data_IF_832221965752
#
_entry.id   IF_832221965752
#
_cell.length_a   1.000
_cell.length_b   1.000
_cell.length_c   1.000
_cell.angle_alpha   90.00
_cell.angle_beta   90.00
_cell.angle_gamma   90.00
#
_symmetry.space_group_name_H-M   'P 1'
#
loop_
_entity.id
_entity.type
_entity.pdbx_description
1 polymer ?
#
# COMPACT_ATOMS: atom_id res chain seq x y z
N UNK A 1 36.92 11.43 29.07
CA UNK A 1 35.79 10.07 28.54
C UNK A 1 34.49 9.93 28.68
N UNK A 2 34.39 11.00 27.17
CA UNK A 2 32.39 11.05 27.19
C UNK A 2 31.76 10.20 27.28
N UNK A 3 30.69 10.04 28.22
CA UNK A 3 29.94 9.25 28.33
C UNK A 3 28.10 9.82 27.36
N UNK A 4 28.82 10.00 25.98
CA UNK A 4 26.95 10.58 25.40
C UNK A 4 26.76 9.64 24.20
N UNK A 5 27.20 8.54 24.18
CA UNK A 5 26.79 7.02 23.36
C UNK A 5 25.29 6.94 23.36
N UNK A 6 24.45 6.85 23.75
CA UNK A 6 23.07 6.31 23.34
C UNK A 6 22.03 7.66 23.00
N UNK A 7 22.39 9.02 23.00
CA UNK A 7 21.53 10.26 22.71
C UNK A 7 21.38 10.73 21.44
N UNK A 8 22.62 9.38 20.66
CA UNK A 8 22.51 9.89 19.34
C UNK A 8 22.12 8.81 18.55
N UNK A 9 21.83 8.08 18.83
CA UNK A 9 21.28 6.73 18.42
C UNK A 9 19.22 6.63 18.25
N UNK A 10 18.51 7.54 19.16
CA UNK A 10 17.47 7.57 19.85
C UNK A 10 16.75 8.45 18.67
N UNK A 11 17.93 9.30 17.99
CA UNK A 11 17.23 10.59 16.88
C UNK A 11 17.08 10.19 15.36
N UNK A 12 17.84 8.50 15.58
CA UNK A 12 16.96 7.80 14.27
C UNK A 12 15.95 7.43 14.06
N UNK A 13 15.57 7.49 14.91
CA UNK A 13 14.11 6.36 15.24
C UNK A 13 12.83 6.92 14.64
N UNK A 14 12.72 8.22 14.70
CA UNK A 14 11.66 9.16 14.99
C UNK A 14 11.30 9.63 13.38
N UNK A 15 12.00 9.35 12.37
CA UNK A 15 11.92 9.98 10.89
C UNK A 15 11.09 9.00 9.52
N UNK A 16 11.40 7.37 9.79
CA UNK A 16 11.32 6.87 8.96
C UNK A 16 9.44 6.26 8.45
N UNK A 17 8.63 7.20 8.92
CA UNK A 17 7.24 7.36 8.04
C UNK A 17 6.99 7.80 6.81
N UNK A 18 7.79 7.11 5.67
CA UNK A 18 7.54 7.27 4.62
C UNK A 18 6.34 6.29 4.20
N UNK A 19 5.28 6.77 3.59
CA UNK A 19 4.15 6.15 3.27
C UNK A 19 4.69 5.54 2.01
N UNK A 20 4.93 4.39 2.28
CA UNK A 20 5.69 3.31 0.77
C UNK A 20 4.24 3.12 0.29
N UNK A 21 4.20 2.53 -1.00
CA UNK A 21 3.33 1.89 -2.32
C UNK A 21 4.19 0.72 -2.27
N UNK A 22 3.25 -0.57 -2.16
CA UNK A 22 3.65 -1.50 -2.29
C UNK A 22 3.99 -2.14 -3.74
N UNK A 23 4.79 -2.79 -4.19
CA UNK A 23 5.05 -3.05 -5.33
C UNK A 23 3.97 -4.16 -5.58
N UNK A 24 3.27 -4.13 -7.43
CA UNK A 24 2.48 -4.99 -7.77
C UNK A 24 2.87 -6.14 -7.45
N UNK A 25 2.07 -6.78 -6.68
CA UNK A 25 2.40 -8.74 -6.44
C UNK A 25 2.52 -8.12 -4.72
N UNK A 26 2.77 -7.44 -4.85
CA UNK A 26 3.54 -7.21 -3.61
C UNK A 26 3.13 -7.29 -2.08
N UNK A 27 3.62 -8.15 -0.50
CA UNK A 27 2.51 -7.87 0.55
C UNK A 27 1.90 -6.43 0.76
N UNK A 28 0.97 -6.34 1.15
CA UNK A 28 0.31 -5.20 1.36
C UNK A 28 -0.50 -4.96 2.87
N UNK A 29 -0.02 -6.21 3.89
CA UNK A 29 -1.22 -6.50 4.95
C UNK A 29 -0.59 -8.01 5.32
N UNK A 30 -1.34 -7.92 6.92
CA UNK A 30 -0.89 -9.15 7.61
C UNK A 30 -1.11 -8.91 9.07
N UNK A 31 -1.02 -9.71 9.61
CA UNK A 31 -0.09 -9.79 10.78
C UNK A 31 1.11 -9.61 11.31
N UNK A 32 1.54 -8.56 11.92
CA UNK A 32 3.19 -8.00 12.14
C UNK A 32 3.19 -7.52 11.10
N UNK A 33 2.52 -7.29 9.64
CA UNK A 33 3.53 -6.67 8.73
C UNK A 33 3.43 -4.93 9.34
N UNK A 34 4.74 -4.58 8.72
CA UNK A 34 5.13 -2.86 8.90
C UNK A 34 5.50 -2.31 7.88
N UNK A 35 5.29 -3.11 6.44
CA UNK A 35 5.33 -2.84 5.50
C UNK A 35 4.69 -1.42 4.95
N UNK A 36 4.66 -1.36 3.50
CA UNK A 36 3.21 -0.87 2.78
C UNK A 36 2.19 -1.40 2.78
N UNK A 37 1.17 -0.51 3.15
CA UNK A 37 -0.30 -0.63 3.11
C UNK A 37 -0.82 -0.44 1.96
N UNK A 38 -0.47 0.63 1.26
CA UNK A 38 -0.90 1.08 -0.11
C UNK A 38 -0.45 0.37 -1.48
N UNK A 39 -1.76 -0.08 -2.42
CA UNK A 39 -1.39 -0.65 -3.47
C UNK A 39 -1.21 0.64 -4.97
N UNK A 40 -0.57 0.24 -5.78
CA UNK A 40 -0.64 1.15 -6.61
C UNK A 40 -1.61 1.42 -7.38
N UNK A 41 -1.81 2.06 -8.56
CA UNK A 41 -3.07 2.11 -9.17
C UNK A 41 -3.65 1.25 -10.19
N UNK A 42 -4.96 0.65 -9.68
CA UNK A 42 -5.34 -0.64 -10.83
C UNK A 42 -4.82 -2.21 -9.86
N UNK A 43 -4.33 -1.97 -8.77
CA UNK A 43 -4.12 -3.00 -8.00
C UNK A 43 -5.23 -2.75 -6.34
N UNK A 44 -5.74 -3.44 -5.89
CA UNK A 44 -6.33 -3.74 -4.52
C UNK A 44 -5.57 -4.81 -3.82
N UNK A 45 -5.29 -4.43 -2.21
CA UNK A 45 -4.67 -5.22 -1.33
C UNK A 45 -6.18 -6.31 -1.06
N UNK A 46 -5.77 -7.59 -1.65
CA UNK A 46 -6.38 -8.85 -1.01
C UNK A 46 -5.78 -9.46 -0.13
N UNK A 47 -6.60 -10.01 0.92
CA UNK A 47 -6.05 -11.03 1.94
C UNK A 47 -5.84 -12.10 1.66
N UNK A 48 -5.12 -12.75 1.50
CA UNK A 48 -4.90 -14.17 1.12
C UNK A 48 -4.81 -15.03 2.51
N UNK A 49 -4.68 -14.79 3.75
CA UNK A 49 -4.54 -14.94 4.95
C UNK A 49 -4.40 -13.78 6.23
N UNK A 50 -4.34 -14.57 7.22
CA UNK A 50 -4.45 -13.86 8.16
C UNK A 50 -2.76 -12.69 8.54
N UNK A 51 -1.29 -13.71 8.42
CA UNK A 51 -0.31 -12.92 7.94
C UNK A 51 -0.06 -12.23 6.67
N UNK A 52 -1.12 -12.53 5.60
CA UNK A 52 -0.62 -12.18 4.54
C UNK A 52 -1.70 -11.41 3.84
N UNK A 53 -1.95 -10.25 3.47
CA UNK A 53 -2.46 -9.71 2.03
C UNK A 53 -1.79 -8.91 0.80
N UNK A 54 -2.00 -9.31 -0.39
CA UNK A 54 -1.17 -9.00 -1.54
C UNK A 54 -1.88 -8.16 -2.52
N UNK A 55 -1.09 -7.07 -2.83
CA UNK A 55 -1.39 -6.27 -4.10
C UNK A 55 -1.89 -6.90 -5.31
N UNK A 56 -3.24 -7.40 -5.72
CA UNK A 56 -3.70 -8.20 -6.50
C UNK A 56 -4.29 -7.23 -7.57
N UNK A 57 -3.91 -7.34 -9.18
CA UNK A 57 -4.17 -6.26 -10.30
C UNK A 57 -5.86 -6.75 -10.08
N UNK A 58 -6.64 -5.35 -10.09
CA UNK A 58 -8.04 -4.84 -10.61
C UNK A 58 -7.97 -5.14 -12.02
N UNK A 59 -9.51 -6.00 -12.45
CA UNK A 59 -9.90 -5.30 -13.56
C UNK A 59 -11.13 -4.96 -13.18
N UNK A 60 -11.25 -3.66 -13.62
CA UNK A 60 -12.70 -3.39 -13.83
C UNK A 60 -13.68 -3.13 -15.15
N UNK A 61 -14.69 -4.42 -14.95
CA UNK A 61 -15.12 -4.65 -15.81
C UNK A 61 -16.36 -3.64 -16.00
N UNK A 62 -15.86 -2.94 -17.14
CA UNK A 62 -16.37 -1.93 -17.69
C UNK A 62 -17.63 -2.56 -18.27
N UNK A 63 -18.58 -3.12 -17.36
CA UNK A 63 -20.03 -3.63 -17.90
C UNK A 63 -20.46 -2.02 -18.62
N UNK A 64 -20.30 -1.67 -19.78
CA UNK A 64 -20.96 -0.76 -20.20
C UNK A 64 -22.61 -0.99 -19.91
N UNK A 65 -22.92 -0.20 -19.27
CA UNK A 65 -24.23 0.22 -19.20
C UNK A 65 -24.51 0.67 -20.55
N UNK A 66 -25.20 -0.03 -21.51
CA UNK A 66 -25.56 0.47 -22.51
C UNK A 66 -26.36 2.68 -22.52
N UNK A 67 -25.16 2.66 -22.20
CA UNK A 67 -25.41 4.91 -22.57
C UNK A 67 -26.14 5.10 -23.86
N UNK A 68 -27.14 4.78 -23.93
CA UNK A 68 -28.23 5.75 -24.34
C UNK A 68 -27.61 6.85 -25.60
N UNK A 69 -27.79 7.08 -26.34
CA UNK A 69 -26.94 8.16 -27.53
C UNK A 69 -26.82 9.53 -27.67
N UNK A 70 -25.47 9.78 -27.41
CA UNK A 70 -25.17 11.22 -26.93
C UNK A 70 -26.49 12.23 -27.74
N UNK A 71 -27.64 13.07 -26.82
CA UNK A 71 -28.05 13.66 -27.21
C UNK A 71 -27.32 15.23 -27.82
N UNK A 72 -27.17 15.51 -29.41
CA UNK A 72 -26.34 16.70 -29.74
C UNK A 72 -26.79 17.97 -28.77
N UNK A 73 -26.06 18.55 -28.45
CA UNK A 73 -26.69 20.12 -28.47
C UNK A 73 -26.64 21.01 -29.38
#
# INVERSE_FOLDING_TARGET
MLRITPLLAIACILLYASAQIAAPWGQCGGIAWTGPTICPPGYDCIVLNDYQSQCLRIYTTTTATPEGPPTPA
#
